data_IF_797952993489
#
_entry.id   IF_797952993489
#
_cell.length_a   1.000
_cell.length_b   1.000
_cell.length_c   1.000
_cell.angle_alpha   90.00
_cell.angle_beta   90.00
_cell.angle_gamma   90.00
#
_symmetry.space_group_name_H-M   'P 1'
#
loop_
_entity.id
_entity.type
_entity.pdbx_description
1 polymer ?
#
# COMPACT_ATOMS: atom_id res chain seq x y z
N UNK A 1 5.63 -33.09 -12.58
CA UNK A 1 5.05 -32.54 -13.30
C UNK A 1 4.31 -31.45 -12.42
N UNK A 2 4.84 -30.64 -11.79
CA UNK A 2 3.92 -29.97 -10.51
C UNK A 2 2.70 -29.20 -10.95
N UNK A 3 1.55 -29.52 -10.42
CA UNK A 3 0.40 -28.65 -10.80
C UNK A 3 0.46 -27.19 -10.28
N UNK A 4 1.15 -26.20 -10.52
CA UNK A 4 0.24 -24.70 -10.60
C UNK A 4 -0.85 -24.55 -10.25
N UNK A 5 -1.49 -25.13 -9.42
CA UNK A 5 -2.84 -24.41 -8.69
C UNK A 5 -2.54 -22.92 -8.61
N UNK A 6 -3.46 -22.13 -9.77
CA UNK A 6 -3.46 -20.59 -10.48
C UNK A 6 -3.90 -20.53 -9.43
N UNK A 7 -3.89 -19.13 -8.93
CA UNK A 7 -4.75 -18.57 -7.72
C UNK A 7 -5.31 -17.88 -7.57
N UNK A 8 -6.63 -17.95 -7.98
CA UNK A 8 -7.86 -16.94 -8.66
C UNK A 8 -8.12 -16.43 -7.27
N UNK A 9 -8.15 -14.88 -7.28
CA UNK A 9 -8.23 -13.64 -6.42
C UNK A 9 -9.38 -14.04 -5.32
N UNK A 10 -9.09 -13.96 -3.63
CA UNK A 10 -9.83 -14.45 -2.61
C UNK A 10 -10.33 -13.58 -1.86
N UNK A 11 -11.14 -13.83 -0.89
CA UNK A 11 -11.62 -12.75 0.51
C UNK A 11 -10.33 -12.84 1.33
N UNK A 12 -9.68 -14.06 1.29
CA UNK A 12 -8.70 -14.47 2.25
C UNK A 12 -7.27 -13.45 1.92
N UNK A 13 -7.12 -13.25 0.46
CA UNK A 13 -6.06 -12.42 0.08
C UNK A 13 -6.18 -11.12 0.55
N UNK A 14 -7.27 -10.36 0.46
CA UNK A 14 -7.35 -8.94 1.25
C UNK A 14 -7.42 -8.86 2.95
N UNK A 15 -7.89 -10.35 3.41
CA UNK A 15 -7.21 -10.55 4.87
C UNK A 15 -5.59 -9.98 5.16
N UNK A 16 -5.10 -11.14 3.92
CA UNK A 16 -3.48 -10.82 4.00
C UNK A 16 -2.74 -9.86 3.54
N UNK A 17 -3.31 -9.36 2.58
CA UNK A 17 -3.36 -7.47 2.47
C UNK A 17 -3.39 -6.86 3.57
N UNK A 18 -4.31 -7.22 4.60
CA UNK A 18 -4.49 -6.42 5.31
C UNK A 18 -3.99 -6.21 6.57
N UNK A 19 -3.56 -7.90 6.95
CA UNK A 19 -2.96 -7.72 7.94
C UNK A 19 -1.12 -7.53 7.99
N UNK A 20 -0.57 -7.51 6.60
CA UNK A 20 0.17 -7.14 5.96
C UNK A 20 0.50 -5.50 6.29
N UNK A 21 -0.72 -4.93 5.71
CA UNK A 21 -0.41 -3.57 5.52
C UNK A 21 -0.12 -3.41 7.35
N UNK A 22 -0.98 -3.50 8.37
CA UNK A 22 -0.74 -3.22 9.66
C UNK A 22 0.33 -3.84 10.19
N UNK A 23 1.08 -4.26 10.00
CA UNK A 23 2.77 -5.04 10.22
C UNK A 23 3.84 -3.70 10.31
N UNK A 24 4.05 -3.40 9.60
CA UNK A 24 4.62 -2.35 9.19
C UNK A 24 3.83 -0.95 9.52
N UNK A 25 2.66 -0.73 8.88
CA UNK A 25 2.10 0.21 8.94
C UNK A 25 2.03 0.93 10.19
N UNK A 26 0.92 0.12 11.17
CA UNK A 26 1.33 0.33 12.58
C UNK A 26 2.64 0.32 13.42
N UNK A 27 3.55 -0.86 13.10
CA UNK A 27 5.36 -0.26 13.32
C UNK A 27 5.22 1.20 13.20
N UNK A 28 4.62 1.80 12.54
CA UNK A 28 5.01 3.64 11.73
C UNK A 28 4.17 4.03 12.63
N UNK A 29 3.27 4.10 14.13
CA UNK A 29 2.41 4.85 14.68
C UNK A 29 3.14 6.41 14.34
N UNK A 30 2.51 7.25 13.75
CA UNK A 30 3.63 8.05 13.39
C UNK A 30 4.58 9.26 13.57
N UNK A 31 5.93 8.75 14.13
CA UNK A 31 7.12 9.41 14.00
C UNK A 31 6.47 10.88 13.46
N UNK A 32 6.72 11.69 14.09
CA UNK A 32 7.20 13.17 13.57
C UNK A 32 7.70 13.43 12.08
N UNK A 33 8.59 12.88 11.95
CA UNK A 33 9.25 12.88 10.54
C UNK A 33 8.64 12.12 9.75
N UNK A 34 7.60 11.78 9.18
CA UNK A 34 6.55 11.50 8.41
C UNK A 34 5.95 12.85 8.11
N UNK A 35 5.43 13.55 9.15
CA UNK A 35 4.64 14.90 9.06
C UNK A 35 5.52 16.09 8.43
N UNK A 36 6.59 15.61 9.14
CA UNK A 36 7.79 16.83 8.32
C UNK A 36 8.21 16.57 6.75
N UNK A 37 8.07 15.55 6.64
CA UNK A 37 8.60 15.28 4.94
C UNK A 37 7.50 15.19 4.22
N UNK A 38 5.93 15.29 5.09
CA UNK A 38 4.96 15.34 3.90
C UNK A 38 4.58 17.18 4.22
N UNK A 39 4.90 18.01 5.03
CA UNK A 39 5.18 19.34 4.59
C UNK A 39 5.64 19.80 3.70
N UNK A 40 7.02 19.47 3.93
CA UNK A 40 8.16 19.57 2.84
C UNK A 40 7.80 18.95 1.33
N UNK A 41 7.01 17.96 1.08
CA UNK A 41 6.75 17.93 -0.08
C UNK A 41 6.05 18.25 -1.29
N UNK A 42 6.92 19.14 -2.25
CA UNK A 42 6.41 19.67 -3.57
C UNK A 42 5.36 18.61 -4.15
N UNK A 43 4.51 19.11 -5.00
CA UNK A 43 3.81 18.25 -6.28
C UNK A 43 4.66 17.18 -6.52
N UNK A 44 5.40 17.92 -7.26
CA UNK A 44 6.24 16.82 -8.30
C UNK A 44 7.24 15.42 -6.97
N UNK A 45 7.66 15.76 -5.68
CA UNK A 45 7.50 14.76 -5.08
C UNK A 45 6.21 14.12 -4.66
N UNK A 46 5.28 14.44 -5.13
CA UNK A 46 4.47 13.33 -4.37
C UNK A 46 4.13 12.49 -5.84
N UNK A 47 4.19 13.20 -6.77
CA UNK A 47 3.94 11.89 -7.89
C UNK A 47 5.03 11.55 -8.16
N UNK A 48 6.71 11.72 -7.99
CA UNK A 48 7.33 10.73 -8.10
C UNK A 48 7.10 9.65 -6.65
N UNK A 49 6.25 10.30 -5.45
CA UNK A 49 6.44 9.02 -4.87
C UNK A 49 4.83 7.97 -5.56
N UNK A 50 3.93 8.43 -5.60
CA UNK A 50 2.89 7.81 -6.19
C UNK A 50 3.84 6.81 -7.11
N UNK A 51 4.24 6.72 -8.41
CA UNK A 51 4.70 6.50 -9.43
C UNK A 51 6.46 4.79 -8.67
N UNK A 52 6.54 5.38 -7.63
CA UNK A 52 7.29 4.64 -6.86
C UNK A 52 6.58 3.51 -6.07
N UNK A 53 5.97 4.19 -5.13
CA UNK A 53 4.67 2.79 -4.32
C UNK A 53 3.92 1.73 -5.65
N UNK A 54 3.09 2.62 -6.32
CA UNK A 54 2.89 1.83 -7.79
C UNK A 54 3.89 0.89 -8.44
N UNK A 55 4.82 1.14 -8.40
CA UNK A 55 6.24 0.55 -9.20
C UNK A 55 6.25 -1.04 -8.36
N UNK A 56 6.83 -0.67 -7.02
CA UNK A 56 6.88 -1.35 -5.92
C UNK A 56 5.67 -2.66 -5.71
N UNK A 57 4.45 -2.10 -5.58
CA UNK A 57 3.30 -3.01 -5.64
C UNK A 57 3.31 -3.84 -6.78
N UNK A 58 3.34 -3.12 -8.12
CA UNK A 58 3.74 -4.20 -9.07
C UNK A 58 4.64 -5.09 -9.27
N UNK A 59 5.86 -4.24 -9.18
CA UNK A 59 7.19 -5.53 -9.24
C UNK A 59 7.14 -6.50 -7.92
N UNK A 60 6.56 -5.96 -7.13
CA UNK A 60 6.41 -7.47 -5.88
C UNK A 60 5.33 -8.32 -5.81
N UNK A 61 4.36 -7.84 -6.72
CA UNK A 61 2.73 -8.93 -7.42
C UNK A 61 3.49 -9.69 -8.45
N UNK A 62 4.28 -9.03 -9.40
CA UNK A 62 4.39 -9.82 -10.40
C UNK A 62 5.73 -10.37 -11.07
N UNK A 63 6.47 -9.60 -10.19
CA UNK A 63 7.97 -9.89 -10.92
C UNK A 63 8.71 -10.47 -10.17
N UNK A 64 8.61 -10.27 -8.88
CA UNK A 64 9.44 -10.68 -7.33
C UNK A 64 8.59 -12.04 -7.35
N UNK A 65 7.05 -12.44 -7.56
CA UNK A 65 6.20 -13.68 -7.07
C UNK A 65 6.01 -14.56 -8.70
N UNK A 66 6.28 -15.77 -8.68
CA UNK A 66 6.20 -16.00 -9.77
C UNK A 66 4.96 -17.04 -10.10
N UNK A 67 4.14 -16.93 -8.88
CA UNK A 67 2.83 -17.33 -8.62
C UNK A 67 1.71 -16.79 -9.19
N UNK A 68 2.09 -15.14 -9.65
CA UNK A 68 1.27 -14.46 -9.98
C UNK A 68 0.88 -14.34 -11.58
N UNK A 69 0.42 -14.45 -12.03
CA UNK A 69 0.14 -14.37 -13.77
C UNK A 69 -0.85 -13.00 -14.00
N UNK A 70 -0.33 -11.95 -14.54
CA UNK A 70 -1.52 -10.88 -14.97
C UNK A 70 -2.16 -11.02 -16.13
N UNK A 71 -2.14 -12.07 -17.10
CA UNK A 71 -2.89 -12.25 -18.23
C UNK A 71 -4.29 -12.69 -17.96
N UNK A 72 -4.11 -13.76 -16.63
CA UNK A 72 -4.84 -14.93 -16.24
C UNK A 72 -6.07 -14.22 -14.87
N UNK A 73 -5.36 -13.05 -14.09
CA UNK A 73 -6.23 -12.50 -13.19
C UNK A 73 -7.54 -11.92 -13.89
N UNK A 74 -8.55 -11.85 -12.59
CA UNK A 74 -9.84 -10.92 -13.01
C UNK A 74 -8.95 -9.03 -13.10
N UNK A 75 -9.63 -8.95 -14.05
CA UNK A 75 -9.29 -6.96 -14.24
C UNK A 75 -10.40 -6.47 -14.44
N UNK A 76 -10.50 -5.26 -14.03
CA UNK A 76 -11.25 -4.21 -13.69
C UNK A 76 -10.84 -2.85 -14.72
N UNK A 77 -11.31 -2.64 -15.44
CA UNK A 77 -10.56 -1.58 -16.29
C UNK A 77 -9.05 -1.78 -17.17
N UNK A 78 -8.86 -3.28 -17.34
CA UNK A 78 -7.77 -3.33 -17.55
C UNK A 78 -6.47 -3.71 -16.28
N UNK A 79 -7.05 -3.17 -15.62
CA UNK A 79 -6.04 -3.30 -13.98
C UNK A 79 -6.13 -4.48 -13.69
N UNK A 80 -5.49 -5.66 -12.79
CA UNK A 80 -5.35 -6.76 -12.29
C UNK A 80 -6.21 -6.33 -10.99
N UNK A 81 -7.42 -6.87 -10.44
CA UNK A 81 -8.28 -6.71 -9.21
C UNK A 81 -7.51 -7.03 -7.91
N UNK A 82 -6.51 -7.98 -7.76
CA UNK A 82 -5.60 -7.98 -6.73
C UNK A 82 -4.68 -7.11 -6.65
N UNK A 83 -4.11 -5.89 -7.85
CA UNK A 83 -3.50 -5.11 -7.88
C UNK A 83 -4.34 -3.71 -7.27
N UNK A 84 -5.39 -3.96 -7.35
CA UNK A 84 -6.20 -2.74 -7.46
C UNK A 84 -6.87 -3.13 -5.97
N UNK A 85 -7.00 -3.94 -5.32
CA UNK A 85 -7.14 -4.54 -3.87
C UNK A 85 -6.09 -4.31 -2.81
N UNK A 86 -4.91 -4.26 -3.30
CA UNK A 86 -3.93 -4.20 -2.79
C UNK A 86 -3.66 -2.14 -2.29
N UNK A 87 -3.70 -1.60 -3.27
CA UNK A 87 -4.09 -0.33 -3.52
C UNK A 87 -4.95 0.45 -2.51
N UNK A 88 -6.45 -0.28 -2.29
CA UNK A 88 -7.31 0.01 -2.26
C UNK A 88 -7.23 -0.50 -0.18
N UNK A 89 -6.62 -1.39 -0.19
CA UNK A 89 -6.87 -2.04 1.11
C UNK A 89 -5.11 -1.21 1.92
N UNK A 90 -4.12 -1.33 1.11
CA UNK A 90 -3.39 -0.50 1.96
C UNK A 90 -3.50 0.98 2.29
N UNK A 91 -4.06 2.00 1.17
CA UNK A 91 -4.50 3.17 1.42
C UNK A 91 -5.55 3.65 2.47
N UNK A 92 -6.59 2.97 2.22
CA UNK A 92 -6.99 2.39 3.57
C UNK A 92 -6.78 2.58 4.95
N UNK A 93 -5.90 1.72 4.76
CA UNK A 93 -5.20 1.21 6.57
C UNK A 93 -4.25 2.30 6.40
N UNK A 94 -3.57 2.84 5.62
CA UNK A 94 -2.62 4.40 5.78
C UNK A 94 -3.47 5.19 6.12
N UNK A 95 -5.02 5.51 6.14
CA UNK A 95 -5.63 6.29 5.98
C UNK A 95 -5.95 6.20 7.42
N UNK A 96 -6.66 4.95 7.95
CA UNK A 96 -7.11 4.70 9.73
C UNK A 96 -5.76 4.73 10.48
N UNK A 97 -4.55 4.60 10.03
CA UNK A 97 -3.48 5.00 10.65
C UNK A 97 -3.34 6.52 10.73
N UNK A 98 -3.47 7.22 10.11
CA UNK A 98 -3.47 8.80 9.94
C UNK A 98 -4.51 9.67 10.73
N UNK A 99 -5.28 8.80 10.34
CA UNK A 99 -6.65 9.88 11.22
C UNK A 99 -6.71 9.16 12.71
N UNK A 100 -6.06 7.74 12.97
CA UNK A 100 -6.70 7.61 14.50
C UNK A 100 -5.26 7.94 14.90
N UNK A 101 -3.73 7.76 14.60
CA UNK A 101 -2.23 7.66 15.32
C UNK A 101 -2.49 9.25 15.10
N UNK A 102 -2.63 10.79 14.35
CA UNK A 102 -2.56 11.73 14.26
C UNK A 102 -1.45 12.62 15.50
N UNK A 103 -0.14 12.40 14.95
CA UNK A 103 0.76 13.18 15.83
C UNK A 103 0.43 14.63 16.32
N UNK A 104 0.09 15.09 17.55
CA UNK A 104 -0.30 16.30 18.20
C UNK A 104 0.52 17.73 17.85
N UNK A 105 1.47 17.56 17.35
CA UNK A 105 2.25 18.71 16.86
C UNK A 105 1.42 19.19 15.45
N UNK A 106 0.86 17.98 14.40
CA UNK A 106 -0.31 18.48 13.73
C UNK A 106 -1.36 18.20 13.58
N UNK A 107 -2.12 18.52 15.11
CA UNK A 107 -3.89 18.49 14.92
C UNK A 107 -3.85 19.75 13.76
N UNK A 108 -3.24 20.76 13.46
CA UNK A 108 -3.35 21.86 12.90
C UNK A 108 -3.29 21.67 11.16
N UNK A 109 -2.61 20.68 11.26
CA UNK A 109 -2.51 20.33 9.73
C UNK A 109 -3.28 20.80 8.70
N UNK A 110 -2.91 20.81 7.71
CA UNK A 110 -4.25 21.08 6.40
C UNK A 110 -4.24 19.90 5.88
N UNK A 111 -5.51 20.25 4.88
CA UNK A 111 -5.81 18.49 4.06
C UNK A 111 -5.12 17.90 3.29
N UNK A 112 -4.28 19.53 2.86
CA UNK A 112 -2.96 19.05 1.58
C UNK A 112 -2.11 18.01 2.09
N UNK A 113 -1.35 18.54 3.74
CA UNK A 113 -0.44 18.04 4.69
C UNK A 113 -1.28 16.58 5.14
N UNK A 114 -1.90 16.51 5.38
CA UNK A 114 -2.67 15.16 5.96
C UNK A 114 -2.94 14.25 4.36
N UNK A 115 -3.00 14.57 3.79
CA UNK A 115 -3.39 13.48 2.42
C UNK A 115 -1.69 13.16 2.21
N UNK A 116 -0.40 14.17 2.07
CA UNK A 116 0.59 14.00 1.68
C UNK A 116 1.18 12.46 3.01
N UNK A 117 1.04 12.88 4.44
CA UNK A 117 0.89 12.10 5.15
C UNK A 117 0.69 10.68 4.91
N UNK A 118 -0.80 10.47 4.73
CA UNK A 118 -1.43 8.98 4.42
C UNK A 118 -0.65 9.02 2.89
N UNK A 119 -0.03 9.11 1.78
CA UNK A 119 0.70 8.65 0.94
C UNK A 119 1.85 8.13 1.37
N UNK A 120 3.16 8.86 2.07
CA UNK A 120 3.64 8.49 2.31
C UNK A 120 3.71 7.26 3.14
N UNK A 121 2.75 7.25 4.41
CA UNK A 121 2.14 5.89 5.22
C UNK A 121 1.65 5.21 3.99
N UNK A 122 1.07 4.97 3.06
CA UNK A 122 0.87 4.05 2.18
C UNK A 122 2.02 3.37 1.46
N UNK A 123 3.17 3.89 1.52
CA UNK A 123 3.85 3.31 0.72
C UNK A 123 4.89 2.14 1.48
N UNK A 124 4.85 2.32 3.28
CA UNK A 124 5.25 1.37 4.01
C UNK A 124 4.02 0.27 3.97
N UNK A 125 2.61 0.63 3.74
CA UNK A 125 1.83 -0.10 4.20
C UNK A 125 1.76 -1.43 3.41
N UNK A 126 1.53 -0.33 1.76
CA UNK A 126 1.91 -1.19 0.16
C UNK A 126 2.95 -1.76 0.24
N UNK A 127 4.33 -2.08 0.70
CA UNK A 127 5.36 -3.14 0.88
C UNK A 127 4.99 -3.74 1.85
N UNK A 128 4.39 -3.98 2.53
CA UNK A 128 3.94 -4.81 3.80
C UNK A 128 2.81 -5.60 3.43
N UNK A 129 1.82 -5.11 2.83
CA UNK A 129 1.04 -5.79 2.43
C UNK A 129 0.98 -7.17 0.82
N UNK A 130 2.38 -6.19 0.15
CA UNK A 130 2.52 -6.91 -0.57
C UNK A 130 3.76 -8.14 -0.48
N UNK A 131 4.36 -7.97 0.41
CA UNK A 131 5.50 -9.08 0.99
C UNK A 131 4.20 -10.32 1.50
N UNK A 132 3.16 -9.87 2.54
CA UNK A 132 2.48 -10.72 3.40
C UNK A 132 1.66 -11.69 1.91
N UNK A 133 1.27 -10.58 0.97
CA UNK A 133 0.26 -11.57 0.44
C UNK A 133 1.34 -12.33 -1.07
N UNK A 134 2.75 -12.26 -1.58
CA UNK A 134 3.56 -12.93 -1.66
C UNK A 134 4.04 -14.03 -0.87
N UNK A 135 4.30 -14.03 0.76
CA UNK A 135 4.52 -15.59 1.70
C UNK A 135 3.49 -15.62 2.23
N UNK A 136 2.15 -15.73 2.41
CA UNK A 136 1.32 -15.99 3.58
C UNK A 136 0.44 -16.87 2.41
#
# INVERSE_FOLDING_TARGET
MVRTKLNRFRLADVAQQFLGALILGAGFIIPPDVWLVSEQMSTVRVLLTLVLVSGIAYLGLYSADQTHDVERERTVGGVPLRLVSLFVVSGLTATAIVVFFREPSFYGATLGTTLKAILVTSLFTTISATVADSVL
#
